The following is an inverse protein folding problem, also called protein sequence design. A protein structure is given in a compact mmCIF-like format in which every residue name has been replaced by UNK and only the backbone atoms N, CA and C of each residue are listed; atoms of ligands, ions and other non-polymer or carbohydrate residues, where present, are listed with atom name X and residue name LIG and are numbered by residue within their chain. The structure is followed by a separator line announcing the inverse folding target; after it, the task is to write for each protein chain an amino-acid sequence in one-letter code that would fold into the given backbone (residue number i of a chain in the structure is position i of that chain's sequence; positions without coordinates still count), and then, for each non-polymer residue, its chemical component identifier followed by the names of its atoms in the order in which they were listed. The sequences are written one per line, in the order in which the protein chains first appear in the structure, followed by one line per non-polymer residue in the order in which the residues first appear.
data_IF_657721777205
#
_entry.id   IF_657721777205
#
_cell.length_a   1.000
_cell.length_b   1.000
_cell.length_c   1.000
_cell.angle_alpha   90.00
_cell.angle_beta   90.00
_cell.angle_gamma   90.00
#
_symmetry.space_group_name_H-M   'P 1'
#
loop_
_entity.id
_entity.type
_entity.pdbx_description
1 polymer ?
#
# COMPACT_ATOMS: atom_id res chain seq x y z
N UNK A 1 -8.68 28.86 3.14
CA UNK A 1 -7.29 26.94 3.02
C UNK A 1 -6.17 27.47 1.79
N UNK A 2 -5.13 26.98 2.99
CA UNK A 2 -3.93 26.89 2.21
C UNK A 2 -3.60 26.23 1.05
N UNK A 3 -3.31 26.35 -0.26
CA UNK A 3 -3.37 25.59 -0.90
C UNK A 3 -1.46 24.57 -0.98
N UNK A 4 -2.05 23.02 -1.22
CA UNK A 4 -0.84 22.11 -0.98
C UNK A 4 -0.89 21.20 -2.24
N UNK A 5 -0.29 21.04 -3.06
CA UNK A 5 0.15 20.11 -3.91
C UNK A 5 0.89 18.44 -3.60
N UNK A 6 -0.09 17.99 -3.90
CA UNK A 6 0.45 16.33 -3.48
C UNK A 6 1.38 15.58 -4.93
N UNK A 7 2.03 15.35 -4.82
CA UNK A 7 3.06 14.57 -6.09
C UNK A 7 3.13 12.93 -6.04
N UNK A 8 1.95 12.33 -6.29
CA UNK A 8 2.45 10.33 -5.99
C UNK A 8 1.45 9.82 -6.99
N UNK A 9 1.75 8.53 -6.52
CA UNK A 9 0.88 7.35 -7.38
C UNK A 9 -0.46 7.50 -6.74
N UNK A 10 -1.17 6.89 -7.43
CA UNK A 10 -3.03 6.93 -7.20
C UNK A 10 -2.81 5.38 -6.46
N UNK A 11 -3.74 5.38 -5.21
CA UNK A 11 -4.13 3.82 -5.03
C UNK A 11 -5.87 3.66 -5.05
N UNK A 12 -6.16 2.80 -5.99
CA UNK A 12 -7.43 2.48 -6.25
C UNK A 12 -8.13 2.19 -4.98
N UNK A 13 -7.30 1.85 -4.23
CA UNK A 13 -8.57 1.26 -3.05
C UNK A 13 -8.43 2.60 -1.64
N UNK A 14 -7.86 3.22 -2.38
CA UNK A 14 -8.19 4.69 -1.70
C UNK A 14 -7.51 4.65 -0.04
N UNK A 15 -6.43 3.92 0.58
CA UNK A 15 -5.83 3.58 1.65
C UNK A 15 -4.31 4.49 1.48
N UNK A 16 -3.90 4.69 0.84
CA UNK A 16 -2.63 5.29 0.24
C UNK A 16 -2.81 6.23 -0.51
N UNK A 17 -1.65 6.42 -1.33
CA UNK A 17 -1.28 7.55 -2.35
C UNK A 17 -1.44 8.89 -2.36
N UNK A 18 -2.49 9.49 -3.42
CA UNK A 18 -3.13 10.55 -3.72
C UNK A 18 -4.19 10.46 -2.57
N UNK A 19 -5.14 9.60 -2.60
CA UNK A 19 -6.29 9.23 -2.22
C UNK A 19 -6.15 10.12 -0.59
N UNK A 20 -5.27 8.92 -0.32
CA UNK A 20 -4.67 9.32 1.01
C UNK A 20 -4.64 10.36 1.79
N UNK A 21 -3.89 11.30 0.70
CA UNK A 21 -2.86 12.84 1.03
C UNK A 21 -4.30 13.52 0.91
N UNK A 22 -5.03 13.75 -0.30
CA UNK A 22 -5.97 14.43 -0.71
C UNK A 22 -7.25 14.02 0.58
N UNK A 23 -8.03 12.91 1.08
CA UNK A 23 -8.70 13.04 2.55
C UNK A 23 -8.05 13.87 3.75
N UNK A 24 -6.90 13.52 3.87
CA UNK A 24 -6.06 13.75 4.82
C UNK A 24 -5.55 15.16 4.76
N UNK A 25 -5.70 15.65 3.71
CA UNK A 25 -5.39 17.65 3.66
C UNK A 25 -6.61 18.11 4.07
N UNK A 26 -7.90 17.57 3.56
CA UNK A 26 -8.88 18.11 3.59
C UNK A 26 -9.23 17.67 4.98
N UNK A 27 -9.63 16.96 5.24
CA UNK A 27 -9.82 16.96 6.83
C UNK A 27 -9.58 17.84 7.89
N UNK A 28 -8.19 17.94 7.34
CA UNK A 28 -7.37 19.26 8.56
C UNK A 28 -7.33 20.75 8.02
N UNK A 29 -8.26 20.77 6.98
CA UNK A 29 -8.76 22.14 6.60
C UNK A 29 -7.78 22.46 5.72
N UNK A 30 -7.08 21.75 4.70
CA UNK A 30 -5.90 21.85 3.79
C UNK A 30 -6.93 22.00 2.68
N UNK A 31 -6.21 22.69 1.63
CA UNK A 31 -6.83 22.79 0.01
C UNK A 31 -5.98 21.34 -0.54
N UNK A 32 -6.41 20.53 -1.22
CA UNK A 32 -5.38 19.89 -1.93
C UNK A 32 -5.53 19.86 -3.34
N UNK A 33 -4.07 19.87 -3.70
CA UNK A 33 -4.46 19.62 -5.22
C UNK A 33 -3.27 18.61 -5.64
N UNK A 34 -3.57 17.91 -6.40
CA UNK A 34 -2.78 16.76 -6.93
C UNK A 34 -1.85 16.34 -8.38
N UNK A 35 -0.98 16.38 -8.58
CA UNK A 35 0.18 15.66 -10.01
C UNK A 35 0.48 14.06 -9.49
N UNK A 36 -0.23 13.26 -10.73
CA UNK A 36 -0.22 11.99 -10.30
C UNK A 36 0.67 11.55 -10.94
N UNK A 37 1.97 10.73 -10.52
CA UNK A 37 2.67 10.26 -11.24
C UNK A 37 2.80 8.34 -11.46
N UNK A 38 1.73 7.72 -10.87
CA UNK A 38 1.56 6.34 -11.05
C UNK A 38 -0.14 6.42 -10.82
N UNK A 39 -0.51 5.11 -11.77
CA UNK A 39 -1.99 4.64 -11.87
C UNK A 39 -1.40 3.23 -10.96
N UNK A 40 -2.46 2.64 -10.61
CA UNK A 40 -2.52 1.11 -9.80
C UNK A 40 -3.88 0.38 -10.34
N UNK A 41 -3.52 -0.75 -10.44
CA UNK A 41 -4.47 -2.02 -10.86
C UNK A 41 -4.56 -2.38 -9.49
N UNK A 42 -5.09 -2.31 -8.34
CA UNK A 42 -4.88 -2.77 -7.20
C UNK A 42 -6.27 -3.50 -6.64
N UNK A 43 -5.74 -4.59 -5.50
CA UNK A 43 -7.20 -5.04 -4.63
C UNK A 43 -5.97 -4.79 -3.46
N UNK A 44 -7.40 -5.11 -2.52
CA UNK A 44 -7.14 -5.64 -0.76
C UNK A 44 -6.18 -6.89 -0.61
N UNK A 45 -5.62 -7.28 -2.23
CA UNK A 45 -4.28 -8.30 -1.90
C UNK A 45 -3.34 -7.79 -2.60
N UNK A 46 -2.95 -6.70 -2.73
CA UNK A 46 -2.09 -6.40 -3.22
C UNK A 46 -1.88 -5.07 -4.69
N UNK A 47 -1.10 -5.11 -5.23
CA UNK A 47 -0.52 -4.15 -6.50
C UNK A 47 -0.46 -5.12 -7.65
N UNK A 48 -1.81 -5.49 -8.45
CA UNK A 48 -1.81 -6.60 -9.79
C UNK A 48 -1.00 -5.63 -10.93
N UNK A 49 -0.64 -4.29 -11.15
CA UNK A 49 -0.47 -4.07 -12.32
C UNK A 49 0.10 -2.18 -12.37
N UNK A 50 0.88 -1.70 -12.78
CA UNK A 50 1.05 -0.27 -12.73
C UNK A 50 0.93 0.27 -14.20
N UNK A 51 0.58 1.39 -14.24
CA UNK A 51 0.99 2.31 -15.39
C UNK A 51 1.22 3.78 -14.70
N UNK A 52 2.66 3.91 -15.42
CA UNK A 52 3.41 4.83 -14.79
C UNK A 52 3.13 6.68 -16.06
N UNK A 53 2.82 7.18 -15.51
CA UNK A 53 2.09 8.63 -16.25
C UNK A 53 3.62 8.76 -16.87
N UNK A 54 3.11 9.36 -18.36
CA UNK A 54 3.96 9.69 -19.06
C UNK A 54 4.93 11.01 -18.07
N UNK A 55 6.72 11.45 -18.53
CA UNK A 55 6.81 12.37 -17.36
C UNK A 55 6.27 13.78 -17.89
N UNK A 56 6.22 13.94 -19.31
CA UNK A 56 5.71 15.48 -19.64
C UNK A 56 3.95 15.82 -19.27
N UNK A 57 3.49 14.40 -18.82
CA UNK A 57 2.00 15.04 -18.03
C UNK A 57 2.07 15.27 -16.98
N UNK A 58 3.18 14.61 -15.64
CA UNK A 58 3.24 14.76 -14.93
C UNK A 58 3.70 16.35 -14.36
N UNK A 59 4.66 16.65 -15.52
CA UNK A 59 5.47 18.24 -15.10
C UNK A 59 4.39 18.97 -16.15
N UNK A 60 3.42 18.84 -16.41
CA UNK A 60 2.71 19.64 -16.91
C UNK A 60 1.21 19.73 -16.16
N UNK A 61 1.08 18.55 -15.19
CA UNK A 61 0.07 18.73 -13.69
C UNK A 61 0.80 19.70 -12.79
N UNK A 62 2.01 19.39 -12.71
CA UNK A 62 2.65 20.53 -11.50
C UNK A 62 2.88 22.03 -11.95
N UNK A 63 2.96 22.34 -13.60
CA UNK A 63 3.19 23.71 -14.00
C UNK A 63 1.72 23.99 -13.91
N UNK A 64 0.41 23.25 -14.23
CA UNK A 64 -0.54 24.24 -14.20
C UNK A 64 -1.24 24.21 -12.63
N UNK A 65 -0.60 23.57 -11.69
CA UNK A 65 -1.13 24.24 -10.25
C UNK A 65 -0.10 24.82 -9.82
N UNK A 66 1.43 24.51 -10.13
CA UNK A 66 1.92 25.84 -9.87
C UNK A 66 1.88 27.45 -9.94
N UNK A 67 1.15 27.44 -11.23
CA UNK A 67 1.19 28.51 -12.16
C UNK A 67 -0.08 29.19 -11.73
N UNK A 68 -1.09 28.58 -11.38
CA UNK A 68 -2.65 29.01 -10.79
C UNK A 68 -2.66 29.33 -9.71
N UNK A 69 -2.44 28.73 -8.56
CA UNK A 69 -2.34 28.54 -6.89
C UNK A 69 -1.35 29.39 -6.65
N UNK A 70 -0.17 28.31 -7.12
CA UNK A 70 0.76 29.05 -6.36
C UNK A 70 1.58 28.12 -4.93
N UNK A 71 1.52 26.82 -4.67
CA UNK A 71 1.44 26.40 -3.31
C UNK A 71 2.68 26.18 -2.64
N UNK A 72 3.02 26.98 -1.49
CA UNK A 72 3.80 27.23 -0.27
C UNK A 72 4.76 25.96 -0.04
N UNK A 73 3.79 24.64 -0.20
CA UNK A 73 3.96 23.82 0.54
C UNK A 73 3.78 22.25 -0.74
N UNK A 74 4.84 21.26 -1.03
CA UNK A 74 4.67 20.46 -1.53
C UNK A 74 5.37 18.83 -0.91
N UNK A 75 4.06 18.16 -1.05
CA UNK A 75 4.70 16.62 -0.13
C UNK A 75 4.60 15.73 -1.62
N UNK A 76 5.69 15.09 -1.90
CA UNK A 76 5.79 14.23 -2.34
C UNK A 76 6.16 12.99 -2.02
N UNK A 77 5.42 11.71 -2.49
CA UNK A 77 5.30 10.18 -2.37
C UNK A 77 6.21 9.44 -3.36
N UNK A 78 5.10 8.36 -3.98
CA UNK A 78 6.06 7.59 -5.01
C UNK A 78 6.57 7.85 -6.01
N UNK A 79 7.74 7.58 -6.25
CA UNK A 79 8.33 8.03 -7.66
C UNK A 79 9.14 6.69 -8.36
N UNK A 80 8.71 6.45 -9.58
CA UNK A 80 9.35 5.31 -9.90
C UNK A 80 10.40 5.00 -11.00
N UNK A 81 10.34 6.37 -11.68
CA UNK A 81 10.94 6.27 -12.75
C UNK A 81 11.71 7.60 -12.85
N UNK A 82 13.15 7.58 -13.44
CA UNK A 82 13.86 8.64 -13.39
C UNK A 82 13.66 9.78 -14.26
N UNK A 83 13.13 9.92 -15.38
CA UNK A 83 12.10 10.56 -15.99
C UNK A 83 11.91 11.54 -15.17
N UNK A 84 10.86 11.00 -14.41
CA UNK A 84 9.95 11.65 -13.42
C UNK A 84 10.50 12.24 -12.14
N UNK A 85 11.68 11.73 -12.19
CA UNK A 85 12.17 12.09 -10.78
C UNK A 85 12.71 13.73 -11.47
N UNK A 86 13.47 13.32 -12.55
CA UNK A 86 13.79 14.93 -13.34
C UNK A 86 12.61 16.12 -13.33
N UNK A 87 11.90 15.63 -13.72
CA UNK A 87 10.47 16.46 -13.75
C UNK A 87 10.44 17.30 -12.66
N UNK A 88 10.06 16.47 -11.75
CA UNK A 88 9.62 16.68 -10.05
C UNK A 88 10.98 17.94 -9.53
N UNK A 89 12.20 17.35 -9.83
CA UNK A 89 13.76 18.19 -9.39
C UNK A 89 13.64 19.38 -10.06
N UNK A 90 13.34 19.54 -11.30
CA UNK A 90 13.37 21.01 -11.87
C UNK A 90 12.19 21.73 -12.05
N UNK A 91 11.07 21.26 -11.52
CA UNK A 91 10.07 21.84 -11.05
C UNK A 91 10.12 22.78 -9.97
N UNK A 92 10.55 22.20 -8.55
CA UNK A 92 11.12 22.64 -7.46
C UNK A 92 12.15 23.55 -7.72
N UNK A 93 13.05 22.88 -8.31
CA UNK A 93 14.17 24.51 -8.70
C UNK A 93 13.66 25.89 -9.09
N UNK A 94 12.56 25.60 -10.29
CA UNK A 94 12.11 26.61 -11.33
C UNK A 94 10.89 27.47 -10.10
N UNK A 95 9.93 27.14 -9.49
CA UNK A 95 8.80 27.04 -8.33
C UNK A 95 9.59 27.62 -7.06
N UNK A 96 10.63 27.11 -6.24
CA UNK A 96 11.14 27.12 -5.25
C UNK A 96 9.79 27.31 -3.62
N UNK A 97 8.98 26.40 -4.21
CA UNK A 97 8.24 26.51 -2.70
C UNK A 97 8.88 26.29 -1.05
N UNK A 98 8.18 26.60 -0.31
CA UNK A 98 8.29 26.73 1.06
C UNK A 98 9.65 25.92 1.50
N UNK A 99 8.48 24.74 1.50
CA UNK A 99 8.28 23.49 2.48
C UNK A 99 8.16 22.38 1.16
N UNK A 100 9.12 21.86 1.23
CA UNK A 100 9.25 20.10 0.28
C UNK A 100 9.46 19.01 1.47
N UNK A 101 7.92 18.11 1.61
CA UNK A 101 8.34 17.08 2.31
C UNK A 101 8.07 15.78 1.26
N UNK A 102 9.06 15.01 1.39
CA UNK A 102 9.24 13.97 0.97
C UNK A 102 8.80 12.68 1.79
N UNK A 103 7.98 11.20 1.45
CA UNK A 103 7.46 10.99 1.96
C UNK A 103 8.02 9.30 1.22
N UNK A 104 9.29 9.00 2.15
CA UNK A 104 9.77 7.98 1.20
C UNK A 104 9.58 6.37 1.23
N UNK A 105 8.71 6.26 0.20
CA UNK A 105 7.57 5.00 -0.24
C UNK A 105 9.05 4.13 -1.11
N UNK A 106 9.45 3.10 -0.32
CA UNK A 106 10.08 2.11 -0.74
C UNK A 106 9.66 0.72 -0.91
N UNK A 107 8.32 0.13 0.10
CA UNK A 107 8.04 -0.40 0.42
C UNK A 107 6.42 -0.81 -0.04
N UNK A 108 5.76 -1.52 -0.62
CA UNK A 108 4.62 -2.08 -0.32
C UNK A 108 4.28 -2.07 1.09
N UNK A 109 2.48 -1.77 1.61
CA UNK A 109 2.47 -2.15 2.75
C UNK A 109 2.52 -4.11 2.80
N UNK A 110 2.55 -4.55 2.47
CA UNK A 110 3.13 -5.99 1.85
C UNK A 110 4.56 -6.29 1.95
N UNK A 111 5.48 -5.51 1.82
CA UNK A 111 6.74 -5.80 1.35
C UNK A 111 7.41 -6.10 0.23
N UNK A 112 6.40 -5.69 -0.66
CA UNK A 112 6.99 -5.48 -2.37
C UNK A 112 8.07 -4.67 -2.44
N UNK A 113 8.35 -4.34 -3.10
CA UNK A 113 9.67 -3.55 -3.59
C UNK A 113 9.27 -2.51 -4.46
N UNK A 114 8.61 -1.66 -4.28
CA UNK A 114 8.00 -0.19 -5.01
C UNK A 114 8.82 0.53 -6.24
N UNK A 115 10.10 0.66 -5.85
CA UNK A 115 11.14 1.37 -6.12
C UNK A 115 12.59 0.43 -6.69
N UNK A 116 13.46 0.67 -7.43
CA UNK A 116 14.74 -0.15 -7.49
C UNK A 116 15.57 0.86 -6.28
N UNK A 117 16.71 0.21 -6.72
CA UNK A 117 18.37 0.69 -5.48
C UNK A 117 18.55 2.00 -6.26
N UNK A 118 18.59 2.20 -7.47
CA UNK A 118 19.13 2.66 -8.74
C UNK A 118 18.24 4.17 -8.28
N UNK A 119 17.05 4.02 -8.12
CA UNK A 119 15.94 5.02 -8.14
C UNK A 119 16.05 5.84 -6.63
N UNK A 120 16.03 4.79 -5.70
CA UNK A 120 16.40 5.16 -4.56
C UNK A 120 17.67 5.98 -4.04
N UNK A 121 18.74 6.01 -5.03
CA UNK A 121 20.18 6.34 -4.95
C UNK A 121 19.62 7.95 -5.51
N UNK A 122 19.13 7.90 -6.65
CA UNK A 122 19.00 8.85 -7.60
C UNK A 122 18.10 9.99 -6.41
N UNK A 123 16.83 9.61 -5.92
CA UNK A 123 16.10 10.03 -5.28
C UNK A 123 16.96 11.07 -3.95
N UNK A 124 18.15 9.84 -3.64
CA UNK A 124 18.67 10.59 -2.70
C UNK A 124 19.68 11.63 -2.97
N UNK A 125 20.34 12.21 -4.08
CA UNK A 125 21.48 12.48 -4.36
C UNK A 125 20.81 13.59 -5.08
N UNK A 126 19.49 13.79 -5.62
CA UNK A 126 18.83 14.87 -6.61
C UNK A 126 17.63 15.37 -5.76
N UNK A 127 16.66 14.65 -5.03
CA UNK A 127 15.47 15.22 -4.78
C UNK A 127 15.73 15.62 -2.97
N UNK A 128 16.43 14.80 -2.23
CA UNK A 128 16.56 15.05 -0.42
C UNK A 128 17.07 16.38 -0.50
N UNK A 129 18.27 17.03 -1.09
CA UNK A 129 18.96 18.13 -0.64
C UNK A 129 18.04 19.15 -1.37
N UNK A 130 16.56 19.07 -2.06
CA UNK A 130 16.14 20.20 -1.95
C UNK A 130 14.41 20.25 -1.03
N UNK A 131 14.52 19.11 -0.26
CA UNK A 131 13.97 18.76 0.93
C UNK A 131 13.70 19.50 2.24
N UNK A 132 12.34 20.17 2.38
CA UNK A 132 12.74 21.14 3.80
C UNK A 132 12.61 19.51 4.81
N UNK A 133 11.42 18.53 5.18
CA UNK A 133 11.64 17.55 5.61
C UNK A 133 11.49 15.98 4.55
N UNK A 134 12.11 15.31 5.18
CA UNK A 134 12.02 13.86 4.78
C UNK A 134 11.49 12.72 5.41
N UNK A 135 10.43 12.01 5.57
CA UNK A 135 9.84 11.05 6.15
C UNK A 135 10.29 9.83 5.89
N UNK A 136 10.91 8.95 6.46
CA UNK A 136 11.47 7.71 6.51
C UNK A 136 10.23 6.76 6.98
N UNK A 137 9.74 6.11 6.53
CA UNK A 137 8.53 4.73 6.51
C UNK A 137 9.54 4.05 7.93
N UNK A 138 9.02 3.72 9.05
CA UNK A 138 9.47 2.60 10.06
C UNK A 138 9.02 1.59 9.80
N UNK A 139 9.97 0.63 9.69
CA UNK A 139 9.44 -1.14 9.44
C UNK A 139 8.12 -1.69 10.09
N UNK A 140 7.41 -1.60 9.67
CA UNK A 140 6.06 -2.31 10.96
C UNK A 140 4.67 -1.22 10.63
N UNK A 141 4.62 -0.04 9.81
CA UNK A 141 3.70 0.90 9.92
C UNK A 141 2.63 0.65 8.83
N UNK A 142 1.22 0.23 9.37
CA UNK A 142 -0.35 0.20 9.09
C UNK A 142 -0.28 0.79 7.71
N UNK A 143 -0.85 0.34 6.69
CA UNK A 143 -0.69 0.48 4.86
C UNK A 143 -1.65 2.48 5.14
N UNK A 144 -0.55 3.24 4.58
CA UNK A 144 -1.18 4.43 4.66
C UNK A 144 -1.10 5.43 5.61
N UNK A 145 -0.64 4.74 6.86
CA UNK A 145 -0.06 6.03 7.64
C UNK A 145 0.82 6.97 7.70
N UNK A 146 2.30 6.37 7.01
CA UNK A 146 3.25 7.44 6.13
C UNK A 146 2.66 8.19 5.42
N UNK A 147 1.57 8.24 4.09
CA UNK A 147 1.08 9.27 3.46
C UNK A 147 0.03 10.27 4.52
N UNK A 148 -0.76 9.43 5.59
CA UNK A 148 -1.52 10.69 6.28
C UNK A 148 -0.21 11.40 6.97
N UNK A 149 1.00 10.98 7.87
CA UNK A 149 1.99 11.53 8.27
C UNK A 149 2.40 12.55 7.86
N UNK A 150 2.33 12.47 6.86
CA UNK A 150 3.63 13.26 5.87
C UNK A 150 2.15 14.39 5.39
N UNK A 151 1.12 14.18 4.67
CA UNK A 151 -0.30 14.72 4.51
C UNK A 151 -0.38 15.99 5.79
N UNK A 152 -0.06 15.25 6.81
CA UNK A 152 -0.26 16.09 8.42
C UNK A 152 0.73 17.28 8.72
N UNK A 153 1.46 16.75 8.29
CA UNK A 153 3.14 17.65 8.39
C UNK A 153 3.12 18.53 7.23
N UNK A 154 2.38 18.58 5.89
CA UNK A 154 2.29 19.46 4.92
C UNK A 154 1.09 19.92 5.63
N UNK A 155 0.04 20.43 6.12
CA UNK A 155 -0.93 20.72 6.15
C UNK A 155 -0.46 21.70 7.69
N UNK A 156 -0.46 21.31 8.35
CA UNK A 156 0.57 22.20 9.91
C UNK A 156 1.49 23.42 9.30
N UNK A 157 2.65 22.92 8.48
CA UNK A 157 3.86 23.69 7.48
C UNK A 157 2.54 24.73 6.97
N UNK A 158 1.94 24.52 6.17
CA UNK A 158 1.13 25.41 5.27
C UNK A 158 0.37 26.55 6.22
N UNK A 159 -0.10 26.26 7.75
CA UNK A 159 -0.79 27.02 8.24
C UNK A 159 0.60 27.56 9.52
N UNK A 160 1.55 27.60 8.86
CA UNK A 160 2.90 28.27 9.40
C UNK A 160 3.70 27.60 10.50
N UNK A 161 3.33 26.52 11.15
CA UNK A 161 4.43 26.18 12.00
C UNK A 161 5.78 25.36 11.64
N UNK A 162 6.80 25.49 13.06
CA UNK A 162 7.85 25.02 12.59
C UNK A 162 8.09 23.65 12.34
N UNK A 163 9.15 23.07 11.34
CA UNK A 163 8.44 21.48 11.09
C UNK A 163 8.36 20.81 12.71
N UNK A 164 9.19 21.18 13.17
CA UNK A 164 9.36 20.37 14.98
C UNK A 164 8.00 20.59 15.35
N UNK A 165 6.97 21.74 15.31
CA UNK A 165 5.86 21.77 15.69
C UNK A 165 4.91 20.98 14.76
N UNK A 166 5.23 21.20 13.83
CA UNK A 166 4.03 19.86 12.38
C UNK A 166 4.22 18.81 12.43
N UNK A 167 5.19 18.41 13.15
CA UNK A 167 6.07 16.94 13.31
C UNK A 167 5.36 16.20 14.47
N UNK A 168 5.01 17.16 15.61
CA UNK A 168 4.53 16.57 17.11
C UNK A 168 2.94 16.70 16.68
N UNK A 169 2.64 17.36 16.08
CA UNK A 169 0.99 17.71 15.75
C UNK A 169 0.58 16.45 15.12
N UNK A 170 0.92 16.25 13.67
CA UNK A 170 1.01 15.19 13.15
C UNK A 170 1.17 13.63 13.90
N UNK A 171 1.88 13.78 14.33
CA UNK A 171 2.35 12.54 15.89
C UNK A 171 1.28 12.37 16.58
N UNK A 172 0.37 13.56 16.60
CA UNK A 172 -0.95 13.25 17.96
C UNK A 172 -2.00 13.16 16.94
N UNK A 173 -1.87 13.88 15.50
CA UNK A 173 -3.16 13.49 14.98
C UNK A 173 -3.24 12.23 14.68
N UNK A 174 -1.76 11.26 14.35
CA UNK A 174 -2.04 10.16 13.85
C UNK A 174 -2.80 9.03 14.59
N UNK A 175 -1.99 9.92 16.37
CA UNK A 175 -2.53 8.89 17.37
C UNK A 175 -4.03 8.74 17.36
N UNK A 176 -5.00 10.00 17.32
CA UNK A 176 -6.21 10.16 17.29
C UNK A 176 -6.43 9.33 16.49
N UNK A 177 -6.21 8.99 14.76
CA UNK A 177 -6.64 8.40 14.06
C UNK A 177 -6.87 6.72 14.25
N UNK A 178 -5.83 6.65 15.01
CA UNK A 178 -5.71 5.25 15.10
C UNK A 178 -6.36 4.41 16.57
N UNK A 179 -6.74 5.59 17.34
CA UNK A 179 -7.72 5.32 18.22
C UNK A 179 -9.01 5.26 17.86
N UNK A 180 -9.59 6.10 16.36
CA UNK A 180 -10.77 6.34 15.87
C UNK A 180 -10.97 5.03 14.98
N UNK A 181 -10.05 4.56 14.50
CA UNK A 181 -10.04 3.83 12.93
C UNK A 181 -9.81 2.67 13.91
N UNK A 182 -10.19 2.21 15.39
CA UNK A 182 -10.91 1.25 16.14
C UNK A 182 -12.29 1.21 16.43
N UNK A 183 -12.99 2.30 15.74
CA UNK A 183 -14.73 2.39 16.06
C UNK A 183 -15.02 1.86 14.95
N UNK A 184 -15.63 1.05 14.54
CA UNK A 184 -16.94 0.14 13.85
C UNK A 184 -16.21 0.17 12.53
N UNK A 185 -15.71 1.27 11.54
CA UNK A 185 -15.49 0.97 10.46
C UNK A 185 -13.79 0.63 9.63
N UNK A 186 -13.21 1.20 10.61
CA UNK A 186 -11.61 0.48 10.98
C UNK A 186 -11.20 -0.98 10.92
N UNK A 187 -11.93 -1.12 12.28
CA UNK A 187 -11.78 -2.25 12.93
C UNK A 187 -12.25 -3.56 11.94
N UNK A 188 -13.37 -3.33 10.92
CA UNK A 188 -13.80 -4.52 9.86
C UNK A 188 -12.36 -4.50 8.59
N UNK A 189 -12.05 -3.53 8.35
CA UNK A 189 -10.57 -3.35 7.78
C UNK A 189 -9.56 -3.91 7.60
N UNK A 190 -8.97 -3.46 9.16
CA UNK A 190 -8.06 -4.10 10.16
C UNK A 190 -7.88 -5.79 10.03
N UNK A 191 -8.99 -5.98 10.85
CA UNK A 191 -9.75 -7.45 11.41
C UNK A 191 -9.61 -8.42 9.43
N UNK A 192 -10.02 -7.65 8.90
CA UNK A 192 -9.64 -8.20 7.13
C UNK A 192 -7.80 -8.13 6.59
N UNK A 193 -7.54 -7.33 7.29
CA UNK A 193 -5.74 -7.37 6.91
C UNK A 193 -5.28 -8.25 7.88
N UNK A 194 -5.61 -7.97 9.06
CA UNK A 194 -5.37 -9.33 10.06
C UNK A 194 -5.48 -10.69 9.42
N UNK A 195 -6.31 -10.80 8.53
CA UNK A 195 -7.03 -12.39 8.48
C UNK A 195 -5.66 -12.40 7.45
N UNK A 196 -5.53 -11.90 6.45
CA UNK A 196 -4.69 -12.09 5.15
C UNK A 196 -3.11 -12.49 5.93
N UNK A 197 -2.46 -11.05 6.75
CA UNK A 197 -1.32 -11.56 7.31
C UNK A 197 -1.23 -12.81 8.39
N UNK A 198 -2.19 -13.33 8.85
CA UNK A 198 -2.24 -14.42 9.52
C UNK A 198 -2.47 -15.88 8.42
N UNK A 199 -3.09 -15.37 7.31
CA UNK A 199 -3.24 -16.48 6.40
C UNK A 199 -1.97 -16.88 5.65
N UNK A 200 -1.11 -15.55 5.30
CA UNK A 200 0.65 -15.53 5.12
C UNK A 200 1.06 -15.85 6.04
N UNK A 201 0.80 -16.43 7.30
CA UNK A 201 2.01 -16.89 8.52
C UNK A 201 1.75 -18.35 8.60
N UNK A 202 0.50 -18.76 8.47
CA UNK A 202 -0.16 -20.23 9.57
C UNK A 202 -0.40 -21.06 8.28
N UNK A 203 -0.73 -20.33 5.94
CA UNK A 203 -1.29 -21.21 5.67
C UNK A 203 -0.50 -22.74 5.61
N UNK A 204 0.35 -23.24 5.75
CA UNK A 204 1.06 -24.53 5.87
C UNK A 204 0.62 -25.11 6.92
N UNK A 205 -0.42 -24.76 7.70
CA UNK A 205 -0.25 -25.57 9.41
C UNK A 205 -2.11 -25.29 9.81
N UNK A 206 -2.65 -24.59 8.60
CA UNK A 206 -4.01 -24.45 8.95
C UNK A 206 -4.35 -23.88 7.92
N UNK A 207 -6.08 -24.75 7.46
CA UNK A 207 -6.68 -24.43 6.34
C UNK A 207 -8.12 -23.91 6.82
N UNK A 208 -8.56 -24.17 8.55
CA UNK A 208 -9.60 -23.71 8.63
C UNK A 208 -9.80 -22.94 9.09
N UNK A 209 -11.06 -22.08 8.97
CA UNK A 209 -11.75 -20.67 9.32
C UNK A 209 -11.91 -20.63 11.05
N UNK A 210 -11.89 -21.71 11.88
CA UNK A 210 -11.66 -21.88 12.97
C UNK A 210 -10.90 -21.07 13.70
N UNK A 211 -9.60 -21.66 13.27
CA UNK A 211 -8.33 -21.62 13.18
C UNK A 211 -8.16 -19.75 13.67
N UNK A 212 -8.55 -19.40 12.37
CA UNK A 212 -8.00 -18.04 11.99
C UNK A 212 -8.80 -16.98 12.84
N UNK A 213 -10.42 -17.59 13.02
CA UNK A 213 -11.17 -16.72 13.89
C UNK A 213 -10.59 -16.28 15.44
N UNK A 214 -9.97 -18.16 16.06
CA UNK A 214 -9.51 -18.00 17.22
C UNK A 214 -8.58 -17.03 17.14
N UNK A 215 -7.50 -17.19 16.67
CA UNK A 215 -6.16 -16.64 16.07
C UNK A 215 -6.68 -15.11 16.41
N UNK A 216 -7.32 -14.57 15.52
CA UNK A 216 -7.94 -13.05 16.06
C UNK A 216 -9.06 -12.40 16.93
N UNK A 217 -8.85 -13.65 17.94
CA UNK A 217 -10.24 -13.48 18.83
C UNK A 217 -11.65 -12.90 18.84
N UNK A 218 -11.91 -13.61 17.58
CA UNK A 218 -13.55 -13.09 16.90
C UNK A 218 -14.43 -14.19 16.69
N UNK A 219 -15.44 -14.28 16.48
CA UNK A 219 -16.35 -15.32 16.04
C UNK A 219 -16.19 -15.44 14.31
N UNK A 220 -15.97 -16.94 14.23
CA UNK A 220 -16.19 -17.46 12.70
C UNK A 220 -17.08 -16.31 11.97
N UNK A 221 -18.67 -16.28 12.41
CA UNK A 221 -19.69 -15.99 11.79
C UNK A 221 -19.26 -14.47 11.27
N UNK A 222 -18.82 -13.44 12.52
CA UNK A 222 -18.17 -12.47 12.59
C UNK A 222 -16.70 -12.13 11.08
N UNK A 223 -16.09 -12.72 11.05
CA UNK A 223 -14.98 -13.19 10.16
C UNK A 223 -15.80 -13.16 9.09
N UNK A 224 -16.86 -14.01 8.70
CA UNK A 224 -17.33 -13.91 7.70
C UNK A 224 -18.40 -12.93 6.99
N UNK A 225 -18.94 -12.29 8.04
CA UNK A 225 -19.00 -11.00 8.17
C UNK A 225 -18.47 -9.68 7.22
N UNK A 226 -17.30 -10.00 7.93
CA UNK A 226 -16.26 -9.00 7.97
C UNK A 226 -15.95 -9.05 6.27
N UNK A 227 -15.33 -10.12 6.36
CA UNK A 227 -14.80 -10.52 4.44
C UNK A 227 -15.52 -10.57 3.49
N UNK A 228 -17.00 -11.25 3.44
CA UNK A 228 -17.83 -10.50 2.65
C UNK A 228 -17.66 -9.14 2.58
N UNK A 229 -18.44 -8.57 2.97
CA UNK A 229 -18.62 -7.09 2.60
C UNK A 229 -16.87 -6.24 2.45
N UNK A 230 -15.92 -7.18 2.75
CA UNK A 230 -14.64 -5.81 2.21
C UNK A 230 -14.63 -6.57 0.67
N UNK A 231 -14.19 -7.86 0.49
CA UNK A 231 -13.97 -8.89 -0.56
C UNK A 231 -15.05 -9.64 -1.37
N UNK A 232 -16.38 -9.43 -0.89
CA UNK A 232 -17.40 -10.21 -1.64
C UNK A 232 -16.77 -11.50 -1.23
N UNK A 233 -16.19 -12.10 -0.76
CA UNK A 233 -16.21 -13.90 -0.60
C UNK A 233 -15.86 -14.34 0.88
N UNK A 234 -16.00 -15.54 0.88
CA UNK A 234 -15.88 -16.17 2.03
C UNK A 234 -14.54 -15.93 2.77
N UNK A 235 -14.41 -16.34 4.21
CA UNK A 235 -12.99 -16.39 4.50
C UNK A 235 -12.32 -17.63 4.02
N UNK A 236 -13.00 -18.85 4.02
CA UNK A 236 -12.52 -20.03 3.95
C UNK A 236 -12.42 -19.64 1.82
N UNK A 237 -12.63 -19.04 0.99
CA UNK A 237 -12.68 -18.82 -0.32
C UNK A 237 -11.13 -17.95 -0.14
N UNK A 238 -10.90 -17.28 0.34
CA UNK A 238 -9.54 -16.16 0.84
C UNK A 238 -8.48 -17.49 1.12
N UNK A 239 -8.88 -18.00 2.00
CA UNK A 239 -7.76 -19.23 2.45
C UNK A 239 -7.08 -19.86 1.00
N UNK A 240 -8.68 -20.40 0.40
CA UNK A 240 -8.03 -21.47 -0.37
C UNK A 240 -7.36 -20.45 -1.42
N UNK A 241 -7.75 -19.42 -1.90
CA UNK A 241 -7.49 -18.90 -2.98
C UNK A 241 -6.10 -18.63 -2.67
N UNK A 242 -5.38 -18.07 -1.69
CA UNK A 242 -3.44 -17.59 -0.88
C UNK A 242 -3.09 -19.19 -1.24
N UNK A 243 -3.75 -20.42 -0.75
CA UNK A 243 -3.18 -21.36 -0.73
C UNK A 243 -2.71 -22.01 -2.38
N UNK A 244 -3.96 -21.70 -2.89
CA UNK A 244 -3.62 -22.53 -3.93
C UNK A 244 -2.20 -21.85 -4.84
N UNK A 245 -2.26 -20.38 -4.73
CA UNK A 245 -1.44 -19.90 -5.29
C UNK A 245 -0.04 -20.20 -4.80
N UNK A 246 -0.03 -20.21 -3.92
CA UNK A 246 1.67 -20.34 -3.06
C UNK A 246 1.85 -22.44 -3.83
N UNK A 247 0.62 -23.11 -3.75
CA UNK A 247 0.79 -24.72 -4.41
C UNK A 247 1.13 -24.16 -5.59
N UNK A 248 0.59 -23.50 -6.20
CA UNK A 248 1.51 -23.19 -7.88
C UNK A 248 2.48 -22.66 -8.02
N UNK A 249 2.75 -21.70 -7.26
CA UNK A 249 4.67 -21.44 -7.18
C UNK A 249 5.20 -22.50 -6.67
N UNK A 250 5.18 -23.09 -5.86
CA UNK A 250 5.81 -24.17 -5.79
C UNK A 250 6.10 -25.07 -6.97
N UNK A 251 4.70 -25.68 -7.32
CA UNK A 251 4.85 -26.82 -8.74
C UNK A 251 5.71 -26.26 -9.94
N UNK A 252 5.97 -24.94 -9.71
CA UNK A 252 6.46 -24.18 -10.95
C UNK A 252 8.13 -24.08 -10.76
N UNK A 253 8.16 -23.49 -9.57
CA UNK A 253 9.64 -23.41 -9.28
C UNK A 253 10.55 -23.95 -8.81
N UNK A 254 10.14 -25.21 -8.23
CA UNK A 254 10.91 -26.40 -7.34
C UNK A 254 10.49 -28.04 -8.14
N UNK A 255 11.63 -28.29 -8.51
CA UNK A 255 11.34 -29.88 -8.71
C UNK A 255 10.80 -31.08 -7.67
N UNK A 256 10.29 -30.49 -6.27
CA UNK A 256 9.76 -31.43 -5.35
C UNK A 256 9.00 -31.97 -6.21
N UNK A 257 8.04 -33.52 -5.58
CA UNK A 257 6.87 -34.57 -6.09
C UNK A 257 5.89 -33.49 -5.64
N UNK A 258 5.16 -34.31 -6.00
CA UNK A 258 3.44 -33.38 -5.70
C UNK A 258 2.93 -34.32 -4.17
N UNK A 259 3.55 -35.44 -3.88
CA UNK A 259 3.87 -35.46 -3.11
C UNK A 259 4.06 -34.98 -1.88
N UNK A 260 5.36 -34.56 -2.37
CA UNK A 260 6.56 -33.64 -0.84
C UNK A 260 5.63 -32.35 -0.69
N UNK A 261 4.69 -31.79 -2.09
CA UNK A 261 4.37 -30.57 -1.98
C UNK A 261 2.79 -30.39 -0.89
N UNK A 262 2.13 -31.99 -1.08
CA UNK A 262 0.93 -31.67 -0.35
C UNK A 262 1.27 -31.95 0.82
N UNK A 263 2.37 -32.85 1.42
CA UNK A 263 2.94 -33.16 2.72
C UNK A 263 3.01 -31.28 3.55
N UNK A 264 4.29 -30.54 2.64
CA UNK A 264 4.54 -29.55 2.99
C UNK A 264 3.27 -28.63 2.96
N UNK A 265 2.21 -28.62 3.30
CA UNK A 265 1.16 -27.58 2.63
C UNK A 265 -0.01 -28.56 3.57
N UNK A 266 -0.04 -29.34 4.48
CA UNK A 266 -0.39 -29.82 5.48
C UNK A 266 -1.43 -31.09 4.85
N UNK A 267 -1.45 -31.20 3.88
CA UNK A 267 -2.71 -32.20 3.38
C UNK A 267 -1.96 -33.53 3.72
N UNK A 268 -3.12 -34.44 4.34
CA UNK A 268 -3.29 -35.76 4.78
C UNK A 268 -2.18 -36.65 3.99
N UNK A 269 -3.12 -36.59 2.64
CA UNK A 269 -2.63 -38.02 1.30
C UNK A 269 -2.26 -36.66 -0.20
N UNK A 270 -1.89 -37.03 -1.03
CA UNK A 270 -1.78 -37.03 -2.16
C UNK A 270 -3.05 -36.92 -2.66
N UNK A 271 -4.05 -37.75 -2.68
CA UNK A 271 -5.47 -37.89 -3.50
C UNK A 271 -6.00 -36.80 -2.76
N UNK A 272 -5.99 -36.22 -1.24
CA UNK A 272 -6.60 -35.10 -0.66
C UNK A 272 -6.30 -33.48 -1.11
N UNK A 273 -4.83 -33.57 -1.50
CA UNK A 273 -4.33 -32.16 -2.61
C UNK A 273 -4.87 -32.57 -3.71
N UNK A 274 -4.76 -33.27 -4.28
CA UNK A 274 -5.22 -33.49 -5.67
C UNK A 274 -6.61 -33.07 -6.10
N UNK A 275 -7.61 -33.88 -5.23
CA UNK A 275 -8.58 -33.22 -5.19
C UNK A 275 -9.00 -32.20 -5.15
N UNK A 276 -8.46 -31.50 -4.32
CA UNK A 276 -8.04 -29.83 -3.68
C UNK A 276 -7.72 -29.20 -4.72
N UNK A 277 -6.76 -29.03 -5.47
CA UNK A 277 -6.37 -28.87 -6.75
C UNK A 277 -7.27 -28.62 -8.29
N UNK A 278 -7.07 -30.01 -8.02
CA UNK A 278 -8.40 -30.24 -9.36
C UNK A 278 -9.94 -29.56 -9.05
N UNK A 279 -10.57 -29.58 -7.91
CA UNK A 279 -11.82 -28.49 -7.52
C UNK A 279 -11.30 -26.91 -7.59
N UNK A 280 -10.20 -26.34 -7.91
CA UNK A 280 -10.03 -25.01 -8.08
C UNK A 280 -9.69 -24.48 -9.24
N UNK A 281 -8.92 -25.64 -9.97
CA UNK A 281 -7.87 -24.96 -11.28
C UNK A 281 -8.39 -26.14 -12.49
N UNK A 282 -9.56 -27.35 -12.55
CA UNK A 282 -9.97 -27.97 -13.29
C UNK A 282 -8.85 -29.38 -13.55
N UNK A 283 -7.70 -29.12 -13.57
CA UNK A 283 -7.17 -29.63 -13.88
C UNK A 283 -5.81 -30.42 -12.33
N UNK A 284 -5.25 -31.42 -12.57
CA UNK A 284 -4.13 -31.89 -12.27
C UNK A 284 -2.82 -31.22 -11.77
N UNK A 285 -2.23 -31.22 -10.10
CA UNK A 285 -1.30 -30.72 -10.22
C UNK A 285 -0.26 -30.91 -11.53
N UNK A 286 -0.17 -32.53 -11.59
CA UNK A 286 0.89 -33.14 -12.55
C UNK A 286 0.79 -32.29 -13.91
N UNK A 287 -0.46 -31.93 -14.40
CA UNK A 287 -1.21 -31.21 -15.39
C UNK A 287 -0.46 -30.05 -15.36
N UNK A 288 -0.75 -29.50 -14.22
CA UNK A 288 -0.32 -27.81 -14.46
C UNK A 288 1.09 -27.78 -14.52
N UNK A 289 1.74 -28.52 -13.82
CA UNK A 289 3.90 -28.49 -13.69
C UNK A 289 3.94 -28.44 -15.36
N UNK A 290 3.35 -29.49 -16.07
CA UNK A 290 3.60 -30.04 -17.30
C UNK A 290 3.09 -28.88 -18.71
N UNK A 291 2.60 -27.44 -17.94
CA UNK A 291 2.16 -26.54 -18.79
C UNK A 291 3.47 -25.14 -18.33
#
# INVERSE_FOLDING_TARGET
MKPILTITGSDSTGGSGVQADIKTISELGGYAMSAITSITVQTTLGIQQFYDVPANIVAGQIDAVMNDFEPEVVKIGLIRREDTLDVIVKALQKYRPRHVILDTVVLSSRGDTLISRDMLEAISHQLVPLCTLVIKKDDGSMHGLSNRYASAVAVFLSQGLSPDEAESKAKAYINTQVVKASDLQGRSSELYNELIDAIMEHHREASDVRFYADLLNVSSRYLAQVTRRISGKSPKAIIDDYLIHEIELQLKSTDNTVQEIAYRFGFSSQAHFTKFFKKLRGISPTEFRKR
#
